data_IF_503011920189
#
_entry.id   IF_503011920189
#
_cell.length_a   1.000
_cell.length_b   1.000
_cell.length_c   1.000
_cell.angle_alpha   90.00
_cell.angle_beta   90.00
_cell.angle_gamma   90.00
#
_symmetry.space_group_name_H-M   'P 1'
#
loop_
_entity.id
_entity.type
_entity.pdbx_description
1 polymer ?
#
# COMPACT_ATOMS: atom_id res chain seq x y z
N UNK A 1 5.79 -10.23 -24.13
CA UNK A 1 4.99 -10.47 -23.28
C UNK A 1 5.99 -10.29 -21.65
N UNK A 2 5.44 -9.38 -21.04
CA UNK A 2 5.89 -9.64 -19.26
C UNK A 2 5.99 -10.97 -19.05
N UNK A 3 6.66 -11.73 -18.24
CA UNK A 3 6.25 -12.80 -17.38
C UNK A 3 5.13 -11.96 -16.34
N UNK A 4 4.60 -13.07 -15.71
CA UNK A 4 4.00 -12.82 -14.19
C UNK A 4 5.17 -13.07 -13.67
N UNK A 5 5.53 -12.68 -12.72
CA UNK A 5 6.02 -12.91 -11.47
C UNK A 5 7.83 -12.02 -11.37
N UNK A 6 8.03 -10.88 -12.17
CA UNK A 6 9.36 -10.15 -11.82
C UNK A 6 8.98 -9.02 -11.03
N UNK A 7 8.70 -8.86 -9.93
CA UNK A 7 8.67 -7.52 -9.12
C UNK A 7 10.00 -7.23 -9.01
N UNK A 8 10.53 -7.01 -9.64
CA UNK A 8 12.13 -6.64 -9.30
C UNK A 8 12.04 -5.16 -8.18
N UNK A 9 12.75 -5.22 -7.20
CA UNK A 9 12.76 -4.65 -5.82
C UNK A 9 14.15 -3.81 -6.29
N UNK A 10 13.26 -2.16 -5.44
CA UNK A 10 14.70 -1.40 -4.98
C UNK A 10 14.22 -0.25 -6.46
N UNK A 11 12.96 0.91 -6.01
CA UNK A 11 12.63 2.03 -6.47
C UNK A 11 11.94 2.63 -5.53
N UNK A 12 12.55 3.68 -4.69
CA UNK A 12 11.64 4.67 -3.49
C UNK A 12 9.98 5.08 -4.31
N UNK A 13 9.23 4.23 -3.41
CA UNK A 13 7.70 4.59 -3.86
C UNK A 13 6.84 5.60 -3.36
N UNK A 14 6.06 6.24 -4.16
CA UNK A 14 5.35 7.62 -3.68
C UNK A 14 4.74 6.86 -2.68
N UNK A 15 4.45 5.71 -2.34
CA UNK A 15 3.52 5.09 -1.36
C UNK A 15 3.34 6.14 0.16
N UNK A 16 4.77 5.61 0.76
CA UNK A 16 5.26 6.23 1.81
C UNK A 16 5.40 7.45 1.86
N UNK A 17 5.83 8.51 1.03
CA UNK A 17 5.56 10.13 1.34
C UNK A 17 3.72 10.02 1.61
N UNK A 18 3.34 9.69 0.58
CA UNK A 18 1.85 9.60 0.80
C UNK A 18 1.49 9.55 1.61
N UNK A 19 1.19 8.16 2.40
CA UNK A 19 0.96 7.81 3.73
C UNK A 19 1.20 8.98 4.65
N UNK A 20 2.62 9.08 4.70
CA UNK A 20 3.24 10.20 5.50
C UNK A 20 2.14 11.70 5.82
N UNK A 21 1.86 12.52 4.54
CA UNK A 21 0.90 13.24 4.09
C UNK A 21 0.17 13.18 4.40
N UNK A 22 -1.14 12.16 4.65
CA UNK A 22 -2.11 11.81 5.29
C UNK A 22 -2.12 11.92 6.73
N UNK A 23 -1.05 11.20 6.99
CA UNK A 23 -0.68 11.31 8.26
C UNK A 23 -0.59 12.77 9.77
N UNK A 24 0.33 13.57 8.81
CA UNK A 24 0.73 14.32 9.26
C UNK A 24 -0.90 15.78 8.52
N UNK A 25 -1.74 15.34 7.89
CA UNK A 25 -2.29 16.29 7.20
C UNK A 25 -3.58 16.87 8.81
N UNK A 26 -3.59 17.98 9.06
CA UNK A 26 -4.70 18.45 10.06
C UNK A 26 -6.41 18.46 9.44
N UNK A 27 -6.38 18.39 7.95
CA UNK A 27 -7.47 18.39 7.42
C UNK A 27 -8.26 16.41 6.99
N UNK A 28 -6.91 16.03 7.36
CA UNK A 28 -7.20 14.13 7.55
C UNK A 28 -8.12 13.74 8.79
N UNK A 29 -9.01 13.09 8.71
CA UNK A 29 -9.63 12.23 9.94
C UNK A 29 -8.81 11.60 11.08
N UNK A 30 -8.26 12.23 12.21
CA UNK A 30 -7.42 11.91 12.70
C UNK A 30 -7.44 10.47 12.97
N UNK A 31 -8.82 9.99 13.13
CA UNK A 31 -8.98 8.11 13.39
C UNK A 31 -9.20 7.50 11.95
N UNK A 32 -9.53 8.21 10.92
CA UNK A 32 -9.93 7.82 9.81
C UNK A 32 -9.20 6.41 9.39
N UNK A 33 -9.93 5.59 8.61
CA UNK A 33 -8.84 4.32 8.50
C UNK A 33 -8.48 4.12 7.37
N UNK A 34 -7.43 4.21 6.62
CA UNK A 34 -6.34 4.38 5.36
C UNK A 34 -6.83 3.44 4.48
N UNK A 35 -7.54 3.45 2.99
CA UNK A 35 -7.70 2.36 2.34
C UNK A 35 -6.15 2.70 1.30
N UNK A 36 -5.30 2.05 0.74
CA UNK A 36 -4.16 1.95 0.25
C UNK A 36 -4.80 0.93 -1.13
N UNK A 37 -5.03 1.78 -2.31
CA UNK A 37 -4.64 1.02 -3.88
C UNK A 37 -3.54 1.15 -4.38
N UNK A 38 -3.13 -0.14 -4.60
CA UNK A 38 -1.99 -0.74 -5.13
C UNK A 38 -1.81 -1.72 -6.47
N UNK A 39 -0.97 -2.13 -7.32
CA UNK A 39 -0.92 -3.22 -7.76
C UNK A 39 0.22 -3.98 -7.44
N UNK A 40 1.17 -3.60 -5.91
CA UNK A 40 1.75 -4.67 -5.78
C UNK A 40 3.14 -3.99 -5.56
N UNK A 41 3.58 -3.39 -6.73
CA UNK A 41 4.77 -2.50 -7.07
C UNK A 41 5.28 -1.56 -6.05
N UNK A 42 5.81 -1.83 -4.87
CA UNK A 42 6.44 -0.81 -3.70
C UNK A 42 7.55 -2.29 -2.94
N UNK A 43 8.35 -0.77 -2.37
CA UNK A 43 9.22 -0.59 -1.15
C UNK A 43 8.22 -0.76 0.03
N UNK A 44 8.87 -1.78 0.96
CA UNK A 44 8.31 -1.64 2.28
C UNK A 44 8.07 0.10 2.97
N UNK A 45 6.60 -0.66 3.52
CA UNK A 45 6.43 1.00 4.53
C UNK A 45 5.55 0.71 5.13
N UNK A 46 5.32 1.37 6.59
CA UNK A 46 4.26 1.43 7.45
C UNK A 46 3.29 2.24 7.98
N UNK A 47 2.35 2.05 7.76
CA UNK A 47 1.05 3.02 8.15
C UNK A 47 0.47 2.91 9.43
N UNK A 48 0.90 3.85 10.23
CA UNK A 48 0.79 3.91 11.68
C UNK A 48 -0.69 4.04 12.28
N UNK A 49 -1.76 3.86 10.80
CA UNK A 49 -2.95 4.35 11.30
C UNK A 49 -3.86 3.00 11.41
N UNK A 50 -4.59 2.86 11.82
CA UNK A 50 -6.32 2.00 11.05
C UNK A 50 -5.95 1.60 9.69
N UNK A 51 -5.77 0.95 8.86
CA UNK A 51 -5.74 0.38 7.40
C UNK A 51 -5.80 -0.71 6.72
N UNK A 52 -6.53 -0.54 5.69
CA UNK A 52 -6.40 -2.10 4.46
C UNK A 52 -5.76 -1.43 3.25
N UNK A 53 -5.25 -2.64 2.17
CA UNK A 53 -4.61 -2.37 1.05
C UNK A 53 -5.72 -3.60 0.17
N UNK A 54 -6.10 -2.94 -1.00
CA UNK A 54 -6.57 -2.98 -2.08
C UNK A 54 -5.62 -3.43 -3.70
N UNK A 55 -5.80 -4.54 -3.81
CA UNK A 55 -4.83 -5.22 -4.93
C UNK A 55 -5.50 -5.51 -5.78
N UNK A 56 -5.17 -5.65 -7.59
CA UNK A 56 -5.69 -6.77 -8.07
C UNK A 56 -5.56 -7.99 -7.99
N UNK A 57 -6.66 -8.88 -8.74
CA UNK A 57 -6.39 -10.51 -8.46
C UNK A 57 -4.84 -10.78 -8.82
N UNK A 58 -4.28 -11.62 -7.94
CA UNK A 58 -2.89 -12.27 -8.60
C UNK A 58 -1.62 -11.65 -7.81
N UNK A 59 -2.27 -10.10 -7.50
CA UNK A 59 -1.23 -9.36 -7.14
C UNK A 59 -0.72 -9.33 -5.43
N UNK A 60 0.66 -9.25 -4.90
CA UNK A 60 0.80 -9.39 -3.60
C UNK A 60 1.74 -8.40 -3.21
N UNK A 61 1.88 -7.71 -2.00
CA UNK A 61 2.59 -6.92 -1.61
C UNK A 61 4.23 -7.68 -1.15
N UNK A 62 5.01 -6.94 -1.14
CA UNK A 62 6.67 -7.23 -0.80
C UNK A 62 6.65 -7.09 0.75
N UNK A 63 5.73 -7.11 1.30
CA UNK A 63 5.64 -7.63 2.63
C UNK A 63 4.40 -8.40 2.85
N UNK A 64 4.47 -9.06 4.44
CA UNK A 64 3.60 -8.82 4.77
C UNK A 64 2.57 -7.77 5.80
N UNK A 65 1.00 -7.08 5.46
CA UNK A 65 0.31 -6.13 5.74
C UNK A 65 0.48 -6.33 7.04
N UNK A 66 0.07 -5.17 7.85
CA UNK A 66 -0.69 -5.41 9.16
C UNK A 66 -1.74 -5.13 9.07
N UNK A 67 -2.27 -4.39 8.34
CA UNK A 67 -4.18 -4.21 8.11
C UNK A 67 -4.50 -5.58 7.09
N UNK A 68 -5.42 -5.65 6.81
CA UNK A 68 -6.65 -6.30 6.21
C UNK A 68 -6.00 -6.50 3.91
N UNK A 69 -6.15 -7.16 3.94
CA UNK A 69 -5.59 -7.36 2.58
C UNK A 69 -7.04 -7.85 1.79
N UNK A 70 -7.19 -7.08 0.97
CA UNK A 70 -8.38 -7.25 -0.54
C UNK A 70 -8.52 -7.28 -1.59
N UNK A 71 -8.75 -8.46 -2.02
CA UNK A 71 -8.16 -8.42 -3.82
C UNK A 71 -9.83 -7.42 -4.54
N UNK A 72 -9.55 -7.43 -5.76
CA UNK A 72 -10.18 -6.53 -6.68
C UNK A 72 -10.91 -8.30 -7.25
N UNK A 73 -12.47 -8.21 -7.27
CA UNK A 73 -13.02 -9.15 -7.88
C UNK A 73 -13.11 -9.17 -9.24
#
# INVERSE_FOLDING_TARGET
MQKPGDCSKSGGTVLAPGVRKLVEDPDFPTNGPILIITDGDCDVFTVPRDHAFLVPKGCQLPFRPKGDLFEMS
#
